data_IF_098014047320
#
_entry.id   IF_098014047320
#
_cell.length_a   1.000
_cell.length_b   1.000
_cell.length_c   1.000
_cell.angle_alpha   90.00
_cell.angle_beta   90.00
_cell.angle_gamma   90.00
#
_symmetry.space_group_name_H-M   'P 1'
#
loop_
_entity.id
_entity.type
_entity.pdbx_description
1 polymer ?
#
# COMPACT_ATOMS: atom_id res chain seq x y z
N UNK A 1 10.87 -15.56 0.57
CA UNK A 1 9.98 -16.63 1.38
C UNK A 1 10.51 -18.19 1.94
N UNK A 2 10.12 -18.61 2.77
CA UNK A 2 10.65 -19.29 3.76
C UNK A 2 10.03 -20.65 3.64
N UNK A 3 9.11 -21.02 3.08
CA UNK A 3 8.40 -22.07 2.99
C UNK A 3 8.19 -22.73 1.26
N UNK A 4 8.57 -23.81 0.69
CA UNK A 4 8.66 -23.78 -0.53
C UNK A 4 6.78 -24.55 -0.99
N UNK A 5 6.41 -24.63 -2.77
CA UNK A 5 4.86 -24.75 -2.76
C UNK A 5 4.80 -26.51 -1.98
N UNK A 6 5.58 -27.36 -2.18
CA UNK A 6 5.61 -29.10 -1.90
C UNK A 6 5.00 -28.57 0.01
N UNK A 7 6.33 -27.70 0.71
CA UNK A 7 5.90 -28.23 2.21
C UNK A 7 4.36 -27.02 2.54
N UNK A 8 3.95 -26.45 1.15
CA UNK A 8 3.03 -25.43 1.61
C UNK A 8 1.45 -26.53 1.61
N UNK A 9 1.36 -27.02 0.81
CA UNK A 9 0.86 -28.15 0.45
C UNK A 9 0.84 -29.22 1.31
N UNK A 10 1.57 -29.85 1.89
CA UNK A 10 2.00 -30.70 3.08
C UNK A 10 1.54 -30.28 4.19
N UNK A 11 0.99 -28.84 4.39
CA UNK A 11 0.65 -28.22 5.56
C UNK A 11 -0.71 -29.12 5.66
N UNK A 12 -1.44 -29.45 6.38
CA UNK A 12 -2.85 -29.93 6.85
C UNK A 12 -2.87 -30.17 8.09
N UNK A 13 -4.31 -30.26 8.89
CA UNK A 13 -5.03 -30.37 9.78
C UNK A 13 -4.41 -31.34 10.65
N UNK A 14 -3.87 -32.66 10.25
CA UNK A 14 -3.59 -33.73 10.73
C UNK A 14 -1.91 -33.66 11.00
N UNK A 15 -1.33 -32.71 10.31
CA UNK A 15 0.50 -32.51 10.56
C UNK A 15 0.34 -31.68 10.98
N UNK A 16 -0.74 -30.72 11.28
CA UNK A 16 -1.20 -29.23 12.54
C UNK A 16 -1.16 -30.09 14.14
N UNK A 17 -1.56 -31.07 13.56
CA UNK A 17 -2.34 -31.74 15.64
C UNK A 17 -1.15 -32.24 15.65
N UNK A 18 -0.27 -32.70 14.73
CA UNK A 18 0.97 -33.41 15.39
C UNK A 18 2.43 -32.90 15.49
N UNK A 19 2.17 -31.86 15.51
CA UNK A 19 3.26 -30.92 16.15
C UNK A 19 2.98 -30.60 17.35
N UNK A 20 4.36 -30.73 17.98
CA UNK A 20 4.52 -29.63 19.14
C UNK A 20 4.56 -28.41 19.06
N UNK A 21 4.25 -27.70 20.50
CA UNK A 21 3.50 -26.14 20.63
C UNK A 21 5.21 -25.12 19.93
N UNK A 22 5.88 -26.29 20.42
CA UNK A 22 7.46 -25.05 19.72
C UNK A 22 7.30 -25.08 18.00
N UNK A 23 7.09 -26.18 17.77
CA UNK A 23 7.94 -26.57 16.52
C UNK A 23 6.13 -25.95 15.91
N UNK A 24 4.79 -25.46 16.23
CA UNK A 24 3.96 -24.75 16.07
C UNK A 24 3.90 -23.37 15.86
N UNK A 25 4.56 -23.11 16.34
CA UNK A 25 4.79 -21.29 17.02
C UNK A 25 6.11 -21.29 15.71
N UNK A 26 7.10 -21.96 15.69
CA UNK A 26 7.66 -21.54 14.53
C UNK A 26 7.26 -22.10 13.50
N UNK A 27 6.43 -22.99 13.00
CA UNK A 27 6.21 -22.91 11.47
C UNK A 27 5.05 -21.78 11.45
N UNK A 28 4.79 -21.24 12.33
CA UNK A 28 3.09 -19.81 12.71
C UNK A 28 4.23 -18.48 12.16
N UNK A 29 5.50 -18.39 12.76
CA UNK A 29 5.99 -17.57 12.32
C UNK A 29 6.35 -17.28 10.96
N UNK A 30 6.79 -18.31 10.46
CA UNK A 30 7.52 -18.73 9.27
C UNK A 30 6.42 -18.09 7.92
N UNK A 31 5.34 -18.74 8.47
CA UNK A 31 4.39 -18.51 7.46
C UNK A 31 3.67 -16.95 7.68
N UNK A 32 3.77 -16.59 8.48
CA UNK A 32 3.70 -15.07 8.76
C UNK A 32 4.51 -14.24 7.73
N UNK A 33 6.01 -14.60 7.98
CA UNK A 33 6.69 -13.86 7.46
C UNK A 33 6.36 -13.82 5.82
N UNK A 34 6.22 -14.56 5.41
CA UNK A 34 5.48 -15.27 3.65
C UNK A 34 4.74 -14.94 3.30
N UNK A 35 3.85 -14.66 4.37
CA UNK A 35 2.30 -14.05 4.21
C UNK A 35 2.45 -12.55 3.90
N UNK A 36 3.44 -11.79 4.49
CA UNK A 36 3.59 -10.33 4.44
C UNK A 36 4.38 -9.87 3.29
N UNK A 37 5.49 -11.11 2.90
CA UNK A 37 6.49 -10.67 1.55
C UNK A 37 5.57 -10.96 0.52
N UNK A 38 4.47 -12.14 0.21
CA UNK A 38 4.15 -12.48 -0.40
C UNK A 38 2.85 -11.31 -0.52
N UNK A 39 2.20 -10.21 0.26
CA UNK A 39 1.57 -9.28 0.23
C UNK A 39 2.39 -8.26 -0.27
N UNK A 40 3.41 -8.11 -0.19
CA UNK A 40 4.54 -6.79 -0.55
C UNK A 40 4.73 -6.74 -1.85
N UNK A 41 4.88 -7.97 -2.38
CA UNK A 41 5.23 -8.61 -3.74
C UNK A 41 3.94 -7.96 -4.47
N UNK A 42 2.62 -8.67 -4.18
CA UNK A 42 1.41 -8.45 -4.43
C UNK A 42 0.79 -6.78 -4.99
N UNK A 43 1.35 -5.79 -3.77
CA UNK A 43 1.00 -4.79 -3.47
C UNK A 43 2.23 -3.55 -3.82
N UNK A 44 3.16 -3.73 -4.88
CA UNK A 44 4.10 -2.86 -4.90
C UNK A 44 3.60 -1.85 -4.69
N UNK A 45 3.80 -0.55 -3.78
CA UNK A 45 3.81 0.81 -3.41
C UNK A 45 5.20 1.67 -4.35
N UNK A 46 4.54 2.68 -4.86
CA UNK A 46 5.06 3.62 -5.36
C UNK A 46 6.57 3.76 -4.77
N UNK A 47 6.91 3.78 -3.41
CA UNK A 47 7.89 3.57 -2.59
C UNK A 47 9.03 2.44 -2.71
N UNK A 48 8.23 0.82 -3.02
CA UNK A 48 9.19 -0.18 -3.57
C UNK A 48 8.97 -0.58 -5.20
N UNK A 49 8.64 0.43 -5.61
CA UNK A 49 8.73 0.29 -7.00
C UNK A 49 9.88 0.79 -7.51
N UNK A 50 11.18 -0.08 -7.84
CA UNK A 50 12.22 0.34 -8.37
C UNK A 50 12.30 0.78 -10.05
N UNK A 51 10.80 1.54 -10.20
CA UNK A 51 10.58 2.80 -11.51
C UNK A 51 11.26 3.67 -11.34
N UNK A 52 12.27 4.32 -11.95
CA UNK A 52 12.97 5.11 -11.74
C UNK A 52 12.45 6.27 -12.31
N UNK A 53 12.05 7.74 -11.05
CA UNK A 53 11.29 8.96 -11.56
C UNK A 53 11.38 9.38 -12.76
N UNK A 54 12.15 8.76 -13.82
CA UNK A 54 11.72 9.00 -15.36
C UNK A 54 11.00 8.16 -16.05
N UNK A 55 10.74 7.23 -15.36
CA UNK A 55 9.44 6.18 -15.79
C UNK A 55 8.39 6.80 -15.16
N UNK A 56 7.92 7.73 -14.44
CA UNK A 56 6.27 8.52 -14.14
C UNK A 56 5.92 9.14 -15.49
N UNK A 57 4.74 8.96 -15.62
CA UNK A 57 4.15 9.55 -16.98
C UNK A 57 4.15 10.96 -16.44
N UNK A 58 3.60 11.81 -17.39
CA UNK A 58 4.33 13.40 -16.97
C UNK A 58 2.86 13.77 -16.16
N UNK A 59 1.96 13.13 -15.97
CA UNK A 59 0.21 13.67 -15.17
C UNK A 59 0.85 13.11 -13.63
N UNK A 60 1.66 11.75 -13.87
CA UNK A 60 1.71 11.22 -11.95
C UNK A 60 2.67 12.42 -11.30
N UNK A 61 2.94 13.38 -12.07
CA UNK A 61 4.04 14.87 -11.29
C UNK A 61 3.25 15.35 -10.22
N UNK A 62 2.08 15.65 -9.86
CA UNK A 62 1.27 16.37 -9.35
C UNK A 62 0.69 16.34 -7.79
N UNK A 63 1.28 15.54 -7.00
CA UNK A 63 1.17 15.56 -5.82
C UNK A 63 1.82 15.61 -4.77
N UNK A 64 3.32 16.51 -5.02
CA UNK A 64 4.23 16.60 -4.76
C UNK A 64 5.22 17.82 -5.32
N UNK A 65 5.33 18.63 -4.72
CA UNK A 65 6.11 19.66 -5.50
C UNK A 65 5.31 21.06 -5.53
N UNK A 66 4.88 21.78 -5.04
CA UNK A 66 4.92 23.19 -4.98
C UNK A 66 5.41 23.72 -5.93
N UNK A 67 5.77 24.04 -6.99
CA UNK A 67 6.45 25.25 -8.20
C UNK A 67 5.49 26.64 -8.05
N UNK A 68 5.62 27.72 -7.10
CA UNK A 68 5.51 28.84 -7.36
C UNK A 68 6.48 28.64 -8.08
N UNK A 69 5.81 29.50 -9.52
CA UNK A 69 6.56 29.93 -10.81
C UNK A 69 5.33 30.98 -11.10
N UNK A 70 4.86 31.77 -10.77
CA UNK A 70 3.97 33.62 -10.82
C UNK A 70 4.60 33.89 -12.07
N UNK A 71 3.64 33.28 -12.98
CA UNK A 71 3.35 34.78 -13.89
C UNK A 71 2.30 34.58 -14.87
N UNK A 72 1.31 35.46 -15.36
CA UNK A 72 0.49 35.53 -15.07
C UNK A 72 -0.33 35.92 -16.55
N UNK A 73 -0.58 34.98 -17.65
CA UNK A 73 -1.53 35.75 -18.53
C UNK A 73 -2.77 34.97 -19.10
N UNK A 74 -4.12 35.11 -18.78
CA UNK A 74 -4.71 34.45 -19.55
C UNK A 74 -6.03 33.52 -18.97
N UNK A 75 -7.24 34.60 -18.17
CA UNK A 75 -8.64 34.45 -18.53
C UNK A 75 -9.43 33.72 -17.29
N UNK A 76 -9.55 33.75 -16.09
CA UNK A 76 -10.95 33.59 -15.33
C UNK A 76 -12.14 33.75 -16.38
N UNK A 77 -13.10 32.89 -16.17
CA UNK A 77 -13.30 32.26 -14.76
C UNK A 77 -13.69 30.60 -15.16
N UNK A 78 -13.94 29.91 -13.96
CA UNK A 78 -14.75 28.57 -14.06
C UNK A 78 -15.88 28.46 -13.72
N UNK A 79 -17.01 27.46 -14.35
CA UNK A 79 -17.93 27.30 -13.93
C UNK A 79 -18.49 26.55 -12.67
N UNK A 80 -18.99 26.95 -11.41
CA UNK A 80 -19.71 26.93 -10.31
C UNK A 80 -19.37 25.18 -10.10
N UNK A 81 -19.68 24.68 -9.15
CA UNK A 81 -20.28 23.01 -8.63
C UNK A 81 -20.28 23.66 -6.97
N UNK A 82 -20.74 23.50 -6.49
CA UNK A 82 -21.68 23.74 -5.13
C UNK A 82 -20.72 23.17 -4.47
N UNK A 83 -20.20 23.31 -2.98
CA UNK A 83 -19.53 22.13 -2.09
C UNK A 83 -21.09 22.91 -0.83
N UNK A 84 -21.96 22.24 -0.31
CA UNK A 84 -22.10 21.39 1.19
C UNK A 84 -21.48 21.57 2.14
N UNK A 85 -22.64 22.43 3.37
CA UNK A 85 -22.30 22.43 4.51
C UNK A 85 -21.18 21.96 4.73
N UNK A 86 -20.63 22.93 5.91
CA UNK A 86 -20.16 22.29 6.77
C UNK A 86 -20.01 23.17 8.66
N UNK A 87 -21.31 22.74 8.96
CA UNK A 87 -21.36 23.13 10.72
C UNK A 87 -20.13 23.68 11.88
N UNK A 88 -20.79 24.41 11.92
CA UNK A 88 -19.59 24.80 13.45
C UNK A 88 -19.73 24.84 14.59
N UNK A 89 -18.82 23.99 15.40
CA UNK A 89 -19.00 23.85 16.58
C UNK A 89 -19.12 25.34 17.52
N UNK A 90 -19.92 25.07 18.39
CA UNK A 90 -20.05 26.64 19.28
C UNK A 90 -19.19 26.85 20.27
N UNK A 91 -18.51 27.60 21.00
CA UNK A 91 -17.86 27.89 21.82
C UNK A 91 -18.25 28.37 22.99
N UNK A 92 -19.17 28.31 24.23
CA UNK A 92 -19.95 29.11 25.10
C UNK A 92 -18.52 29.15 26.28
#
# INVERSE_FOLDING_TARGET
MHLNDHSLRQIDDAYRRSLEPEALCALSLRLLADLKEARNRLHPGPENSSRPPSSRVPWERTSGGQVSDEDPEGGEPRPELADVAKVQPTEV
#
